data_IF_958828456276
#
_entry.id   IF_958828456276
#
_cell.length_a   1.000
_cell.length_b   1.000
_cell.length_c   1.000
_cell.angle_alpha   90.00
_cell.angle_beta   90.00
_cell.angle_gamma   90.00
#
_symmetry.space_group_name_H-M   'P 1'
#
loop_
_entity.id
_entity.type
_entity.pdbx_description
1 polymer ?
#
# COMPACT_ATOMS: atom_id res chain seq x y z
N UNK A 1 -28.69 9.97 1.67
CA UNK A 1 -28.25 9.76 0.43
C UNK A 1 -28.82 7.97 0.25
N UNK A 2 -29.85 7.64 -0.29
CA UNK A 2 -30.18 6.10 -0.20
C UNK A 2 -28.87 5.54 -0.62
N UNK A 3 -28.64 4.19 0.07
CA UNK A 3 -27.70 3.01 -0.52
C UNK A 3 -27.90 2.86 -2.14
N UNK A 4 -29.22 2.88 -2.61
CA UNK A 4 -28.74 2.84 -4.18
C UNK A 4 -28.70 4.41 -5.13
N UNK A 5 -28.40 5.22 -4.96
CA UNK A 5 -27.80 6.50 -5.54
C UNK A 5 -26.17 6.49 -4.80
N UNK A 6 -25.00 5.33 -3.99
CA UNK A 6 -24.49 5.40 -3.44
C UNK A 6 -23.32 4.08 -4.66
N UNK A 7 -24.46 3.30 -5.12
CA UNK A 7 -23.96 2.39 -5.71
C UNK A 7 -23.49 2.31 -7.41
N UNK A 8 -24.58 3.42 -7.57
CA UNK A 8 -24.80 4.22 -9.05
C UNK A 8 -23.38 4.79 -9.57
N UNK A 9 -23.65 5.69 -8.24
CA UNK A 9 -22.31 6.51 -8.04
C UNK A 9 -20.79 5.68 -8.60
N UNK A 10 -21.01 4.55 -7.48
CA UNK A 10 -19.64 3.53 -7.47
C UNK A 10 -19.55 3.10 -8.72
N UNK A 11 -20.27 2.64 -9.67
CA UNK A 11 -20.57 2.09 -10.59
C UNK A 11 -19.92 3.01 -11.78
N UNK A 12 -20.62 4.00 -11.66
CA UNK A 12 -19.90 4.94 -12.97
C UNK A 12 -18.56 5.53 -12.66
N UNK A 13 -17.93 6.12 -11.58
CA UNK A 13 -16.67 6.29 -11.17
C UNK A 13 -15.87 4.90 -11.58
N UNK A 14 -16.41 3.59 -11.06
CA UNK A 14 -15.36 2.34 -11.93
C UNK A 14 -15.37 2.27 -13.33
N UNK A 15 -16.49 2.81 -14.02
CA UNK A 15 -16.48 2.98 -15.07
C UNK A 15 -15.38 4.17 -15.93
N UNK A 16 -16.00 5.31 -15.38
CA UNK A 16 -14.57 6.25 -15.63
C UNK A 16 -13.12 6.06 -15.51
N UNK A 17 -12.97 4.87 -14.78
CA UNK A 17 -11.87 4.39 -13.88
C UNK A 17 -11.12 3.41 -15.45
N UNK A 18 -12.14 2.60 -15.52
CA UNK A 18 -11.33 1.37 -16.86
C UNK A 18 -11.97 2.23 -18.56
N UNK A 19 -13.06 2.96 -18.55
CA UNK A 19 -13.21 3.32 -19.96
C UNK A 19 -12.83 4.40 -20.52
N UNK A 20 -12.19 5.08 -19.49
CA UNK A 20 -11.76 6.71 -20.05
C UNK A 20 -10.11 6.52 -20.67
N UNK A 21 -10.24 6.87 -21.92
CA UNK A 21 -8.48 7.49 -22.76
C UNK A 21 -8.17 8.85 -21.89
N UNK A 22 -8.76 9.31 -20.98
CA UNK A 22 -8.52 10.95 -20.88
C UNK A 22 -8.04 10.91 -19.42
N UNK A 23 -6.85 11.15 -19.27
CA UNK A 23 -6.19 11.23 -17.57
C UNK A 23 -6.70 12.26 -17.00
N UNK A 24 -7.29 13.74 -17.02
CA UNK A 24 -8.22 14.09 -16.27
C UNK A 24 -9.49 14.18 -15.89
N UNK A 25 -10.66 12.95 -16.60
CA UNK A 25 -11.56 11.77 -16.23
C UNK A 25 -11.34 10.90 -15.66
N UNK A 26 -10.01 10.12 -15.35
CA UNK A 26 -9.69 8.89 -14.78
C UNK A 26 -8.94 9.09 -13.09
N UNK A 27 -8.16 10.60 -13.01
CA UNK A 27 -8.02 11.66 -12.26
C UNK A 27 -8.99 12.21 -11.42
N UNK A 28 -10.12 12.83 -11.63
CA UNK A 28 -11.52 13.15 -11.36
C UNK A 28 -12.41 11.81 -10.50
N UNK A 29 -12.35 10.70 -11.65
CA UNK A 29 -12.95 9.73 -10.77
C UNK A 29 -12.17 9.12 -9.84
N UNK A 30 -10.87 8.88 -9.84
CA UNK A 30 -9.99 8.57 -8.64
C UNK A 30 -10.04 9.39 -7.33
N UNK A 31 -9.87 10.85 -7.61
CA UNK A 31 -10.58 11.97 -6.63
C UNK A 31 -11.68 11.49 -5.62
N UNK A 32 -12.59 11.12 -6.67
CA UNK A 32 -13.93 11.02 -6.25
C UNK A 32 -14.28 9.75 -5.37
N UNK A 33 -13.73 8.56 -6.26
CA UNK A 33 -13.33 7.17 -4.87
C UNK A 33 -12.38 7.97 -3.77
N UNK A 34 -11.54 8.81 -3.86
CA UNK A 34 -10.77 8.66 -2.41
C UNK A 34 -11.43 9.44 -1.86
N UNK A 35 -12.31 10.42 -1.77
CA UNK A 35 -12.99 11.36 -0.85
C UNK A 35 -14.30 10.36 -0.42
N UNK A 36 -14.91 9.24 -0.92
CA UNK A 36 -15.60 8.46 -0.62
C UNK A 36 -15.00 7.46 0.52
N UNK A 37 -13.82 6.73 -0.11
CA UNK A 37 -12.94 5.96 1.30
C UNK A 37 -12.62 6.64 2.41
N UNK A 38 -12.20 8.25 2.06
CA UNK A 38 -12.26 9.07 3.49
C UNK A 38 -13.32 9.01 4.18
N UNK A 39 -14.76 8.86 3.70
CA UNK A 39 -16.00 9.35 4.07
C UNK A 39 -17.05 8.01 4.85
N UNK A 40 -16.12 7.19 4.86
CA UNK A 40 -16.46 5.83 5.63
C UNK A 40 -17.11 4.78 4.70
N UNK A 41 -17.48 5.11 3.28
CA UNK A 41 -18.66 4.46 2.98
C UNK A 41 -18.71 2.95 2.68
N UNK A 42 -19.16 2.30 3.31
CA UNK A 42 -19.36 0.77 3.75
C UNK A 42 -19.50 -0.13 2.24
N UNK A 43 -20.34 0.49 1.04
CA UNK A 43 -20.84 -0.19 0.01
C UNK A 43 -19.63 -0.19 -0.96
N UNK A 44 -18.33 0.67 -0.53
CA UNK A 44 -17.31 0.09 -1.59
C UNK A 44 -16.75 -0.87 -1.20
N UNK A 45 -16.76 -1.52 0.26
CA UNK A 45 -16.57 -3.29 0.38
C UNK A 45 -16.82 -3.85 -0.81
N UNK A 46 -18.29 -4.02 -1.11
CA UNK A 46 -18.41 -5.05 -1.76
C UNK A 46 -17.91 -5.37 -3.23
N UNK A 47 -17.16 -4.36 -3.96
CA UNK A 47 -16.43 -4.28 -4.98
C UNK A 47 -14.98 -5.45 -5.58
N UNK A 48 -15.47 -6.60 -5.22
CA UNK A 48 -14.30 -7.68 -5.48
C UNK A 48 -13.17 -7.23 -6.47
N UNK A 49 -13.63 -6.35 -7.86
CA UNK A 49 -13.00 -5.84 -8.99
C UNK A 49 -12.06 -4.55 -8.60
N UNK A 50 -12.87 -3.85 -7.46
CA UNK A 50 -12.06 -2.59 -7.22
C UNK A 50 -11.27 -2.73 -6.95
N UNK A 51 -10.60 -3.59 -6.27
CA UNK A 51 -9.04 -3.58 -5.98
C UNK A 51 -8.20 -3.66 -6.74
N UNK A 52 -8.31 -4.93 -7.85
CA UNK A 52 -7.68 -5.10 -9.20
C UNK A 52 -7.29 -4.05 -10.22
N UNK A 53 -8.61 -3.49 -10.34
CA UNK A 53 -8.77 -2.04 -11.10
C UNK A 53 -7.83 -1.09 -10.44
N UNK A 54 -7.85 -0.86 -9.00
CA UNK A 54 -6.85 0.34 -8.52
C UNK A 54 -5.47 -0.50 -8.95
N UNK A 55 -5.13 -1.35 -8.55
CA UNK A 55 -3.84 -1.93 -8.74
C UNK A 55 -3.08 -1.66 -10.51
N UNK A 56 -4.06 -1.94 -11.03
CA UNK A 56 -3.46 -1.58 -12.91
C UNK A 56 -3.78 -0.58 -12.85
N UNK A 57 -4.23 0.39 -12.73
CA UNK A 57 -4.65 2.03 -12.82
C UNK A 57 -3.08 2.72 -11.95
N UNK A 58 -2.74 2.14 -11.13
CA UNK A 58 -1.60 1.94 -10.43
C UNK A 58 -0.22 1.90 -11.15
N UNK A 59 -0.27 0.69 -11.45
CA UNK A 59 0.71 0.13 -12.72
C UNK A 59 1.01 0.88 -13.95
N UNK A 60 -0.28 1.17 -15.13
CA UNK A 60 -0.23 2.29 -15.43
C UNK A 60 0.40 3.66 -15.28
N UNK A 61 0.31 4.38 -14.13
CA UNK A 61 0.88 5.99 -14.03
C UNK A 61 2.50 5.70 -13.30
N UNK A 62 2.82 4.52 -13.41
CA UNK A 62 4.02 4.26 -12.62
C UNK A 62 4.81 4.94 -13.44
N UNK A 63 5.74 5.85 -12.87
CA UNK A 63 7.12 6.09 -13.26
C UNK A 63 6.73 7.15 -14.56
N UNK A 64 5.87 7.59 -14.87
CA UNK A 64 4.88 8.88 -16.13
C UNK A 64 4.98 9.69 -14.90
N UNK A 65 5.18 10.82 -14.78
CA UNK A 65 5.52 12.45 -14.07
C UNK A 65 4.13 13.24 -13.94
N UNK A 66 3.35 13.00 -15.41
CA UNK A 66 2.31 13.45 -15.58
C UNK A 66 0.63 12.60 -15.09
N UNK A 67 1.45 11.50 -14.61
CA UNK A 67 0.14 10.55 -13.56
C UNK A 67 0.20 10.69 -12.41
N UNK A 68 1.39 11.41 -12.19
CA UNK A 68 1.67 11.52 -10.59
C UNK A 68 0.38 11.55 -9.28
N UNK A 69 -0.44 12.83 -10.25
CA UNK A 69 -1.52 12.81 -9.03
C UNK A 69 -2.13 11.62 -9.27
N UNK A 70 -2.45 11.12 -10.26
CA UNK A 70 -3.69 10.06 -10.22
C UNK A 70 -2.91 8.87 -9.80
N UNK A 71 -2.04 8.59 -9.67
CA UNK A 71 -0.71 7.41 -8.99
C UNK A 71 -0.99 7.86 -7.25
N UNK A 72 -0.96 9.34 -6.95
CA UNK A 72 -1.21 9.41 -5.39
C UNK A 72 -2.39 9.27 -5.23
N UNK A 73 -3.95 9.15 -6.01
CA UNK A 73 -5.08 9.19 -5.29
C UNK A 73 -5.64 7.57 -5.75
N UNK A 74 -4.51 6.68 -6.39
CA UNK A 74 -5.12 5.79 -6.96
C UNK A 74 -4.17 4.67 -5.15
N UNK A 75 -3.27 5.35 -4.75
CA UNK A 75 -2.57 4.52 -3.78
C UNK A 75 -3.44 5.16 -2.56
N UNK A 76 -3.77 6.41 -2.43
CA UNK A 76 -4.77 6.35 -1.96
C UNK A 76 -5.79 5.70 -1.47
N UNK A 77 -6.59 5.35 -2.23
CA UNK A 77 -7.33 4.74 -2.38
C UNK A 77 -7.34 2.96 -2.09
N UNK A 78 -5.92 2.19 -2.37
CA UNK A 78 -5.50 0.98 -1.67
C UNK A 78 -5.72 0.73 -0.35
N UNK A 79 -4.82 2.34 -0.19
CA UNK A 79 -3.96 2.24 1.54
C UNK A 79 -5.72 1.95 2.36
N UNK A 80 -6.60 3.06 2.11
CA UNK A 80 -7.63 3.12 2.81
C UNK A 80 -8.35 1.63 2.25
N UNK A 81 -8.48 0.88 1.36
CA UNK A 81 -9.33 -0.27 1.58
C UNK A 81 -8.30 -1.52 2.56
N UNK A 82 -6.95 -0.79 2.70
CA UNK A 82 -6.16 -2.03 3.05
C UNK A 82 -6.56 -1.80 4.67
N UNK A 83 -6.42 -0.32 5.33
CA UNK A 83 -6.56 -0.07 6.51
C UNK A 83 -8.23 -1.28 7.28
N UNK A 84 -8.82 -1.24 6.18
CA UNK A 84 -10.81 -1.21 6.32
C UNK A 84 -10.71 -3.01 6.17
N UNK A 85 -9.09 -3.95 5.91
CA UNK A 85 -9.31 -5.08 6.04
C UNK A 85 -9.61 -5.68 4.51
N UNK A 86 -9.75 -4.99 3.79
CA UNK A 86 -9.55 -5.75 1.99
C UNK A 86 -8.65 -6.34 1.67
N UNK A 87 -8.17 -7.15 1.82
CA UNK A 87 -6.85 -8.47 1.71
C UNK A 87 -7.75 -9.58 1.25
N UNK A 88 -7.48 -9.94 0.14
CA UNK A 88 -7.11 -11.75 -0.08
C UNK A 88 -5.96 -11.94 -0.52
N UNK A 89 -6.03 -12.88 0.05
CA UNK A 89 -4.65 -14.03 -0.05
C UNK A 89 -3.54 -13.36 -1.40
N UNK A 90 -4.28 -13.92 -2.57
CA UNK A 90 -4.19 -13.52 -3.56
C UNK A 90 -3.41 -11.52 -4.18
N UNK A 91 -4.17 -10.76 -3.49
CA UNK A 91 -4.28 -9.38 -3.81
C UNK A 91 -3.43 -9.18 -3.34
N UNK A 92 -3.10 -9.23 -2.21
CA UNK A 92 -2.08 -9.17 -1.00
C UNK A 92 -0.58 -9.15 -1.49
N UNK A 93 -0.17 -10.24 -2.23
CA UNK A 93 0.99 -9.95 -3.28
C UNK A 93 1.41 -9.18 -4.07
N UNK A 94 0.30 -8.65 -5.12
CA UNK A 94 -0.09 -7.99 -5.99
C UNK A 94 0.56 -6.26 -5.37
N UNK A 95 -0.67 -6.50 -4.98
CA UNK A 95 -0.59 -5.28 -4.00
C UNK A 95 0.74 -4.91 -3.15
N UNK A 96 1.11 -5.88 -2.67
CA UNK A 96 2.92 -5.79 -2.06
C UNK A 96 4.14 -5.13 -3.31
N UNK A 97 4.11 -6.13 -4.30
CA UNK A 97 4.90 -5.41 -5.49
C UNK A 97 5.07 -4.07 -5.51
N UNK A 98 3.52 -3.94 -6.09
CA UNK A 98 3.37 -2.52 -6.40
C UNK A 98 3.46 -1.60 -5.80
N UNK A 99 3.44 -1.25 -3.91
CA UNK A 99 3.75 -0.79 -2.86
C UNK A 99 5.17 -0.68 -3.23
N UNK A 100 6.17 -1.64 -3.24
CA UNK A 100 7.63 -2.26 -3.07
C UNK A 100 8.13 -1.06 -4.08
N UNK A 101 7.62 -1.52 -5.59
CA UNK A 101 7.99 -0.74 -6.26
C UNK A 101 7.81 0.88 -6.16
N UNK A 102 6.53 1.18 -5.57
CA UNK A 102 6.35 2.45 -6.09
C UNK A 102 7.12 3.42 -5.16
N UNK A 103 7.35 2.82 -3.84
CA UNK A 103 8.49 3.49 -3.22
C UNK A 103 9.66 3.69 -3.38
N UNK A 104 10.52 2.50 -4.00
CA UNK A 104 11.84 2.59 -4.63
C UNK A 104 11.85 3.88 -5.85
N UNK A 105 10.88 3.90 -6.57
CA UNK A 105 10.82 5.05 -7.94
C UNK A 105 10.59 6.01 -7.35
N UNK A 106 9.63 6.20 -6.79
CA UNK A 106 9.43 7.24 -5.58
C UNK A 106 10.69 8.45 -5.28
N UNK A 107 10.99 7.32 -4.25
CA UNK A 107 12.69 7.72 -3.67
C UNK A 107 13.51 8.26 -4.79
N UNK A 108 13.67 7.28 -5.99
CA UNK A 108 14.55 7.53 -7.11
C UNK A 108 14.36 9.03 -7.68
N UNK A 109 12.90 9.05 -7.80
CA UNK A 109 12.42 10.47 -8.38
C UNK A 109 12.64 11.43 -7.69
N UNK A 110 12.43 11.74 -6.63
CA UNK A 110 11.63 12.96 -5.47
C UNK A 110 10.34 12.83 -5.76
N UNK A 111 9.71 12.24 -6.18
CA UNK A 111 8.35 12.17 -6.02
C UNK A 111 7.59 12.03 -4.31
N UNK A 112 7.63 12.99 -3.71
CA UNK A 112 7.37 12.69 -2.19
C UNK A 112 6.04 12.69 -1.99
N UNK A 113 5.33 13.19 -2.63
CA UNK A 113 4.14 12.58 -2.76
C UNK A 113 3.63 11.40 -2.67
N UNK A 114 3.78 10.35 -3.94
CA UNK A 114 3.59 9.58 -4.42
C UNK A 114 4.33 8.39 -3.00
N UNK A 115 5.56 8.94 -2.86
CA UNK A 115 6.58 8.27 -1.67
C UNK A 115 5.50 8.19 -0.38
N UNK A 116 4.99 9.10 0.08
CA UNK A 116 3.75 9.35 1.68
C UNK A 116 2.99 8.51 0.87
N UNK A 117 1.89 8.26 0.11
CA UNK A 117 0.73 7.49 0.09
C UNK A 117 1.53 5.67 0.20
N UNK A 118 2.82 5.68 -0.99
CA UNK A 118 3.16 4.25 -0.91
C UNK A 118 3.56 3.55 0.54
N UNK A 119 4.17 4.57 1.66
CA UNK A 119 4.93 4.10 2.65
C UNK A 119 3.42 3.97 3.72
N UNK A 120 2.32 5.03 3.45
CA UNK A 120 1.12 5.01 4.44
C UNK A 120 0.49 3.71 3.89
N UNK A 121 0.57 3.07 2.75
CA UNK A 121 0.33 1.78 2.15
C UNK A 121 0.96 -0.02 2.78
N UNK A 122 2.20 0.52 2.84
CA UNK A 122 3.28 -0.54 2.86
C UNK A 122 3.08 -0.51 4.95
N UNK A 123 2.53 0.45 5.71
CA UNK A 123 2.08 0.73 6.70
C UNK A 123 1.40 -0.18 6.81
N UNK A 124 0.03 -0.04 6.53
CA UNK A 124 -0.71 -0.83 6.43
C UNK A 124 -0.86 -2.90 6.13
N UNK A 125 0.45 -2.40 5.12
CA UNK A 125 0.09 -3.87 4.62
C UNK A 125 0.97 -4.90 5.77
N UNK A 126 2.21 -4.13 6.47
CA UNK A 126 2.81 -4.68 6.73
C UNK A 126 1.89 -5.05 8.54
N UNK A 127 1.39 -4.61 9.34
CA UNK A 127 0.30 -4.67 10.20
C UNK A 127 -0.74 -5.90 10.06
N UNK A 128 -1.05 -6.20 8.57
CA UNK A 128 -1.96 -7.53 8.34
C UNK A 128 -1.53 -8.52 9.21
N UNK A 129 -1.85 -9.41 8.72
CA UNK A 129 -1.47 -10.94 9.46
C UNK A 129 -0.25 -11.71 8.71
N UNK A 130 -0.99 -11.62 7.11
CA UNK A 130 0.33 -11.76 6.35
C UNK A 130 1.49 -10.61 5.48
N UNK A 131 1.63 -9.89 6.46
CA UNK A 131 1.97 -8.74 6.44
C UNK A 131 4.11 -8.77 6.93
N UNK A 132 4.18 -10.47 7.33
CA UNK A 132 5.65 -10.85 7.48
C UNK A 132 6.02 -11.00 5.81
N UNK A 133 5.21 -11.29 4.88
CA UNK A 133 6.04 -12.07 3.50
C UNK A 133 6.24 -10.23 3.24
N UNK A 134 5.63 -9.25 3.72
CA UNK A 134 5.67 -8.46 2.71
C UNK A 134 6.74 -7.58 3.34
N UNK A 135 6.90 -7.44 4.75
CA UNK A 135 8.35 -6.99 5.35
C UNK A 135 9.33 -7.50 5.17
N UNK A 136 9.46 -8.95 4.66
CA UNK A 136 10.46 -9.62 4.42
C UNK A 136 11.26 -9.44 2.17
N UNK A 137 10.12 -9.05 2.02
CA UNK A 137 10.24 -8.15 0.46
C UNK A 137 10.68 -7.08 0.53
N UNK A 138 10.51 -6.24 1.66
CA UNK A 138 11.28 -4.95 1.78
C UNK A 138 12.50 -5.31 2.06
N UNK A 139 12.84 -5.98 3.77
CA UNK A 139 14.40 -6.13 3.45
C UNK A 139 14.89 -6.54 2.26
N UNK A 140 14.30 -7.38 1.54
CA UNK A 140 15.05 -7.97 0.72
C UNK A 140 15.89 -6.89 -0.48
N UNK A 141 15.23 -6.31 -1.02
CA UNK A 141 14.96 -4.86 -1.88
C UNK A 141 16.23 -3.99 -1.19
N UNK A 142 16.04 -4.04 0.09
CA UNK A 142 17.18 -2.72 0.53
C UNK A 142 16.58 -1.60 0.78
N UNK A 143 15.18 -2.04 1.34
CA UNK A 143 13.82 -0.50 1.72
C UNK A 143 14.50 -0.35 2.84
N UNK A 144 15.18 -0.85 3.54
CA UNK A 144 15.08 -0.37 5.50
C UNK A 144 16.09 0.60 5.38
N UNK A 145 17.47 0.84 4.10
CA UNK A 145 18.44 1.37 4.05
C UNK A 145 18.09 2.64 3.19
N UNK A 146 17.65 2.56 2.30
CA UNK A 146 16.50 4.00 1.45
C UNK A 146 15.57 4.58 2.24
N UNK A 147 15.10 4.21 3.90
CA UNK A 147 13.91 4.58 4.33
C UNK A 147 14.42 5.05 5.75
N UNK A 148 16.01 4.97 5.87
CA UNK A 148 16.73 5.36 7.11
C UNK A 148 17.31 6.57 6.44
N UNK A 149 18.10 6.62 5.51
CA UNK A 149 18.16 7.72 4.63
C UNK A 149 16.87 8.69 4.12
N UNK A 150 15.73 8.59 4.33
CA UNK A 150 15.21 9.26 4.39
C UNK A 150 14.56 9.85 5.54
N UNK A 151 14.62 9.11 6.48
CA UNK A 151 14.43 9.29 7.76
C UNK A 151 15.50 10.71 7.96
N UNK A 152 16.64 10.30 8.25
CA UNK A 152 17.09 11.35 8.85
C UNK A 152 17.15 12.23 7.74
N UNK A 153 17.51 12.44 6.46
CA UNK A 153 17.32 13.77 5.34
C UNK A 153 15.76 14.55 5.85
N UNK A 154 14.50 13.79 6.55
CA UNK A 154 13.48 14.15 7.00
C UNK A 154 13.29 14.82 8.36
N UNK A 155 14.39 14.19 9.14
CA UNK A 155 14.07 14.86 10.84
C UNK A 155 14.03 15.96 10.88
N UNK A 156 15.00 17.16 10.29
CA UNK A 156 14.96 18.42 10.13
C UNK A 156 13.60 19.43 9.72
N UNK A 157 12.97 18.40 8.72
CA UNK A 157 11.56 19.48 8.39
C UNK A 157 10.93 20.10 9.16
N UNK A 158 9.98 20.57 8.82
CA UNK A 158 8.85 21.14 9.66
C UNK A 158 7.69 21.44 8.60
N UNK A 159 7.59 20.51 7.23
CA UNK A 159 6.49 20.97 6.62
C UNK A 159 5.87 19.40 7.22
N UNK A 160 4.30 19.73 7.10
CA UNK A 160 3.35 18.07 7.33
C UNK A 160 4.04 17.46 6.70
N UNK A 161 3.92 17.62 4.74
CA UNK A 161 3.91 16.09 3.99
C UNK A 161 5.43 15.52 4.97
N UNK A 162 6.77 16.21 5.00
CA UNK A 162 7.43 15.41 5.65
C UNK A 162 7.54 14.75 6.56
N UNK A 163 6.71 15.25 7.48
CA UNK A 163 6.27 14.57 8.73
C UNK A 163 5.55 13.28 8.57
N UNK A 164 4.70 13.16 7.67
CA UNK A 164 4.09 12.24 7.82
C UNK A 164 4.64 10.90 6.83
N UNK A 165 5.58 11.33 6.06
CA UNK A 165 6.90 10.64 5.17
C UNK A 165 7.73 10.01 6.57
N UNK A 166 7.97 10.70 7.22
CA UNK A 166 8.86 10.42 8.24
C UNK A 166 8.12 9.02 9.50
N UNK A 167 6.67 9.99 9.61
CA UNK A 167 5.78 9.02 10.51
C UNK A 167 5.68 7.31 9.96
N UNK A 168 5.43 7.25 8.71
CA UNK A 168 5.20 5.93 8.09
C UNK A 168 6.41 5.37 7.85
N UNK A 169 7.58 5.91 7.47
CA UNK A 169 8.82 5.79 7.32
C UNK A 169 9.35 4.60 8.52
N UNK A 170 9.57 5.63 9.76
CA UNK A 170 9.58 4.51 10.93
C UNK A 170 8.50 4.01 11.48
N UNK A 171 6.92 4.06 11.20
CA UNK A 171 6.15 3.04 11.54
C UNK A 171 7.17 1.58 10.54
N UNK A 172 6.99 1.68 9.33
CA UNK A 172 6.52 0.90 8.59
C UNK A 172 8.93 0.20 9.19
N UNK A 173 9.35 0.54 9.17
CA UNK A 173 10.69 0.25 9.81
C UNK A 173 10.68 -0.45 11.20
N UNK A 174 9.49 0.25 12.15
CA UNK A 174 9.55 -0.47 13.61
C UNK A 174 8.65 -1.86 12.85
N UNK A 175 7.85 -1.80 12.13
CA UNK A 175 6.90 -3.25 11.52
C UNK A 175 7.91 -4.55 11.19
N UNK A 176 8.95 -3.88 10.16
CA UNK A 176 10.15 -4.55 9.90
C UNK A 176 10.67 -5.47 10.60
N UNK A 177 11.30 -4.72 11.95
CA UNK A 177 11.68 -5.21 12.79
C UNK A 177 11.12 -5.95 13.29
N UNK A 178 9.57 -5.93 13.71
CA UNK A 178 9.13 -6.65 14.73
C UNK A 178 8.71 -8.26 14.03
N UNK A 179 8.22 -8.50 12.59
CA UNK A 179 7.63 -9.48 12.04
C UNK A 179 8.94 -9.91 12.01
N UNK A 180 10.20 -9.88 11.42
CA UNK A 180 12.13 -10.16 11.25
C UNK A 180 12.11 -10.92 12.80
N UNK A 181 11.88 -10.36 13.58
CA UNK A 181 11.97 -11.48 14.93
C UNK A 181 11.19 -12.64 15.24
N UNK A 182 9.84 -12.31 14.74
CA UNK A 182 8.68 -13.13 14.31
C UNK A 182 8.60 -14.10 14.19
N UNK A 183 9.59 -14.30 12.70
CA UNK A 183 10.07 -14.85 11.69
C UNK A 183 11.24 -15.98 12.53
N UNK A 184 11.91 -15.32 13.20
CA UNK A 184 13.39 -16.06 13.18
C UNK A 184 12.54 -17.05 14.76
N UNK A 185 11.88 -16.66 15.70
CA UNK A 185 11.06 -17.36 16.52
C UNK A 185 10.96 -18.55 16.48
N UNK A 186 10.05 -18.52 15.16
CA UNK A 186 9.16 -19.23 14.24
C UNK A 186 9.99 -20.40 13.64
N UNK A 187 10.63 -20.22 12.94
CA UNK A 187 11.83 -20.92 12.23
C UNK A 187 12.45 -21.57 13.58
N UNK A 188 13.17 -20.82 14.56
CA UNK A 188 13.96 -22.26 16.04
C UNK A 188 12.77 -22.99 16.26
N UNK A 189 11.05 -22.85 16.37
CA UNK A 189 10.24 -23.74 17.03
C UNK A 189 10.31 -24.46 15.98
N UNK A 190 10.18 -24.64 14.66
CA UNK A 190 10.02 -25.46 13.81
C UNK A 190 11.04 -26.19 13.55
N UNK A 191 11.98 -25.18 13.95
CA UNK A 191 13.68 -26.61 13.55
C UNK A 191 13.58 -27.73 14.77
N UNK A 192 13.42 -26.67 15.98
CA UNK A 192 13.43 -27.53 17.34
C UNK A 192 12.12 -28.69 17.38
N UNK A 193 11.07 -28.84 16.79
CA UNK A 193 10.04 -29.79 16.66
C UNK A 193 10.21 -30.86 15.45
N UNK A 194 11.08 -30.32 14.11
CA UNK A 194 11.48 -31.17 13.17
C UNK A 194 12.96 -31.72 14.26
N UNK A 195 13.47 -31.22 15.04
CA UNK A 195 14.42 -32.35 15.74
C UNK A 195 13.92 -33.35 16.70
N UNK A 196 12.69 -32.43 17.25
CA UNK A 196 12.29 -33.76 18.17
C UNK A 196 11.80 -34.98 17.44
N UNK A 197 10.77 -34.67 16.66
CA UNK A 197 10.28 -35.46 15.66
C UNK A 197 11.24 -36.58 14.76
N UNK A 198 12.62 -36.43 14.84
CA UNK A 198 13.36 -36.89 14.76
C UNK A 198 14.52 -37.68 15.47
N UNK A 199 14.04 -37.80 16.78
CA UNK A 199 14.51 -38.28 17.63
C UNK A 199 13.43 -39.01 18.55
N UNK A 200 12.58 -38.99 18.06
CA UNK A 200 11.42 -40.03 18.22
C UNK A 200 11.19 -40.70 17.43
N UNK A 201 11.93 -41.36 16.30
CA UNK A 201 11.87 -42.57 15.21
C UNK A 201 13.36 -43.14 15.33
#
# INVERSE_FOLDING_TARGET
MTVTKQRDELTTLIEQLERSSTTRVRQSAAARLAQLFAAGHESLQRCPHLLELLIQLAQDCQGKSEHSLTQQLVLSCITNLLARGYHEAASVNVVSDLVVQAILTSSMMGDEGTLSYALAAAVNLTSTPSGAHIATRLVAVGCDTLLKEQCESLAKSKTKADLDILKYANGLLANMKHRAKKVTRSEKGIAQAAKRAAAEM
#
